data_IF_423679342209
#
_entry.id   IF_423679342209
#
_cell.length_a   1.000
_cell.length_b   1.000
_cell.length_c   1.000
_cell.angle_alpha   90.00
_cell.angle_beta   90.00
_cell.angle_gamma   90.00
#
_symmetry.space_group_name_H-M   'P 1'
#
loop_
_entity.id
_entity.type
_entity.pdbx_description
1 polymer ?
#
# COMPACT_ATOMS: atom_id res chain seq x y z
N UNK A 1 6.49 52.62 -11.56
CA UNK A 1 5.24 52.80 -12.56
C UNK A 1 4.14 52.07 -12.76
N UNK A 2 3.32 52.98 -12.60
CA UNK A 2 1.72 52.85 -12.67
C UNK A 2 0.99 51.26 -12.68
N UNK A 3 0.25 51.51 -11.49
CA UNK A 3 -0.92 50.27 -11.44
C UNK A 3 -2.08 51.00 -12.41
N UNK A 4 -3.04 49.16 -13.12
CA UNK A 4 -4.23 49.77 -13.36
C UNK A 4 -4.84 48.60 -12.65
N UNK A 5 -5.74 49.05 -12.07
CA UNK A 5 -6.92 48.27 -11.59
C UNK A 5 -8.37 48.36 -12.69
N UNK A 6 -8.61 47.05 -12.82
CA UNK A 6 -9.67 47.11 -13.72
C UNK A 6 -10.65 46.29 -12.66
N UNK A 7 -11.85 46.78 -12.51
CA UNK A 7 -13.86 46.84 -11.65
C UNK A 7 -14.35 46.19 -12.80
N UNK A 8 -14.50 45.57 -12.83
CA UNK A 8 -16.45 44.57 -13.62
C UNK A 8 -17.47 44.32 -12.58
N UNK A 9 -18.06 45.20 -12.51
CA UNK A 9 -19.64 45.09 -11.76
C UNK A 9 -20.63 44.46 -11.96
N UNK A 10 -21.18 44.33 -10.65
CA UNK A 10 -22.50 43.25 -10.42
C UNK A 10 -23.74 43.84 -11.59
N UNK A 11 -24.12 42.37 -11.91
CA UNK A 11 -25.54 42.48 -12.50
C UNK A 11 -26.58 41.38 -11.61
N UNK A 12 -27.29 41.48 -10.94
CA UNK A 12 -28.30 40.79 -10.15
C UNK A 12 -29.67 40.79 -10.82
N UNK A 13 -30.35 39.28 -11.23
CA UNK A 13 -31.48 38.96 -11.99
C UNK A 13 -32.45 37.96 -10.84
N UNK A 14 -33.08 38.66 -10.18
CA UNK A 14 -34.14 38.41 -9.45
C UNK A 14 -35.92 38.19 -10.49
N UNK A 15 -36.23 37.14 -10.31
CA UNK A 15 -37.62 36.33 -10.34
C UNK A 15 -37.83 35.29 -9.85
N UNK A 16 -39.04 36.19 -9.32
CA UNK A 16 -40.28 36.01 -8.60
C UNK A 16 -41.10 34.41 -8.79
N UNK A 17 -41.34 34.12 -7.51
CA UNK A 17 -42.26 33.56 -6.86
C UNK A 17 -43.94 33.14 -7.92
N UNK A 18 -44.52 31.94 -8.19
CA UNK A 18 -45.39 32.16 -8.32
C UNK A 18 -46.44 30.81 -7.52
N UNK A 19 -46.98 31.32 -6.34
CA UNK A 19 -48.07 30.11 -5.68
C UNK A 19 -49.13 30.02 -6.31
N UNK A 20 -49.97 28.72 -6.07
CA UNK A 20 -51.07 28.51 -6.37
C UNK A 20 -51.74 27.36 -5.73
N UNK A 21 -52.51 27.52 -4.74
CA UNK A 21 -53.69 26.65 -4.12
C UNK A 21 -54.84 26.79 -4.55
N UNK A 22 -55.45 25.74 -3.61
CA UNK A 22 -56.78 25.48 -4.01
C UNK A 22 -57.33 24.16 -4.49
N UNK A 23 -57.67 22.97 -3.87
CA UNK A 23 -58.68 22.81 -2.86
C UNK A 23 -59.38 21.74 -3.30
N UNK A 24 -60.31 21.17 -2.48
CA UNK A 24 -61.42 20.99 -1.17
C UNK A 24 -62.02 19.61 -1.67
N UNK A 25 -62.79 19.13 -0.20
CA UNK A 25 -63.76 18.36 -0.19
C UNK A 25 -64.29 17.13 -0.74
N UNK A 26 -64.35 15.96 0.68
CA UNK A 26 -65.51 15.65 0.46
C UNK A 26 -65.94 14.16 0.69
N UNK A 27 -66.33 13.94 2.06
CA UNK A 27 -66.93 12.53 2.67
C UNK A 27 -67.00 11.26 2.61
N UNK A 28 -66.38 11.03 4.25
CA UNK A 28 -67.58 9.80 4.89
C UNK A 28 -67.79 8.90 4.36
N UNK A 29 -67.39 7.44 4.65
CA UNK A 29 -67.89 5.90 4.49
C UNK A 29 -67.55 4.95 5.45
N UNK A 30 -67.69 4.81 6.34
CA UNK A 30 -67.28 4.11 7.30
C UNK A 30 -68.01 2.46 6.36
N UNK A 31 -67.37 1.15 6.46
CA UNK A 31 -67.97 -0.17 6.69
C UNK A 31 -66.65 -0.94 7.05
N UNK A 32 -66.86 -1.83 8.14
CA UNK A 32 -66.27 -2.61 9.09
C UNK A 32 -66.41 -3.90 8.35
N UNK A 33 -65.06 -4.46 7.90
CA UNK A 33 -65.23 -6.22 7.92
C UNK A 33 -63.59 -6.38 8.20
N UNK A 34 -64.16 -7.88 8.90
CA UNK A 34 -62.83 -8.57 9.42
C UNK A 34 -61.33 -9.05 8.85
N UNK A 35 -60.00 -9.37 9.49
CA UNK A 35 -59.05 -9.49 8.89
C UNK A 35 -58.99 -11.29 8.57
N UNK A 36 -58.48 -11.54 7.60
CA UNK A 36 -57.78 -12.99 8.02
C UNK A 36 -56.45 -12.63 8.44
N UNK A 37 -55.71 -13.71 9.74
CA UNK A 37 -54.56 -13.34 9.55
C UNK A 37 -53.53 -14.45 8.32
N UNK A 38 -52.58 -13.71 7.85
CA UNK A 38 -51.87 -14.39 7.07
C UNK A 38 -50.64 -14.46 8.06
N UNK A 39 -49.92 -15.94 8.28
CA UNK A 39 -48.75 -15.44 8.28
C UNK A 39 -48.08 -15.32 7.58
N UNK A 40 -46.64 -14.28 7.98
CA UNK A 40 -45.48 -14.14 7.43
C UNK A 40 -44.55 -15.15 7.65
N UNK A 41 -44.66 -15.64 6.68
CA UNK A 41 -43.48 -16.45 6.28
C UNK A 41 -41.88 -15.49 6.26
N UNK A 42 -41.20 -15.30 6.72
CA UNK A 42 -39.94 -14.44 6.79
C UNK A 42 -39.46 -15.43 5.39
N UNK A 43 -39.16 -15.08 4.63
CA UNK A 43 -37.94 -15.21 3.47
C UNK A 43 -36.91 -14.72 3.53
N UNK A 44 -36.16 -15.65 3.72
CA UNK A 44 -34.77 -15.07 4.03
C UNK A 44 -34.48 -14.31 2.57
N UNK A 45 -33.82 -13.47 2.47
CA UNK A 45 -33.11 -12.54 1.55
C UNK A 45 -32.15 -13.74 0.65
N UNK A 46 -32.81 -14.07 -0.19
CA UNK A 46 -32.16 -14.57 -1.97
C UNK A 46 -31.65 -13.45 -2.39
N UNK A 47 -30.09 -13.61 -1.95
CA UNK A 47 -28.89 -13.00 -3.00
C UNK A 47 -28.65 -14.19 -3.59
N UNK A 48 -29.63 -14.03 -4.79
CA UNK A 48 -29.30 -14.32 -6.20
C UNK A 48 -28.96 -12.95 -6.47
N UNK A 49 -27.66 -12.75 -7.03
CA UNK A 49 -27.49 -11.23 -7.56
C UNK A 49 -27.49 -11.72 -9.33
N UNK A 50 -28.74 -10.71 -9.39
CA UNK A 50 -28.68 -10.82 -11.10
C UNK A 50 -27.57 -10.04 -11.62
N UNK A 51 -27.35 -10.47 -12.92
CA UNK A 51 -25.68 -9.94 -13.22
C UNK A 51 -25.52 -8.35 -13.24
N UNK A 52 -25.42 -7.85 -12.13
CA UNK A 52 -24.65 -6.42 -12.29
C UNK A 52 -23.40 -6.28 -12.19
N UNK A 53 -22.76 -5.00 -12.81
CA UNK A 53 -21.51 -4.81 -12.88
C UNK A 53 -21.21 -4.00 -11.53
N UNK A 54 -20.15 -4.41 -11.17
CA UNK A 54 -19.35 -4.45 -9.86
C UNK A 54 -18.07 -3.19 -10.23
N UNK A 55 -17.78 -1.75 -9.79
CA UNK A 55 -17.24 -1.22 -9.71
C UNK A 55 -16.33 -1.15 -9.02
N UNK A 56 -15.15 -1.36 -9.17
CA UNK A 56 -13.99 -1.51 -8.02
C UNK A 56 -12.43 -0.26 -8.59
N UNK A 57 -12.70 -0.04 -7.33
CA UNK A 57 -11.22 1.14 -7.74
C UNK A 57 -9.75 0.22 -7.10
N UNK A 58 -8.62 0.86 -7.72
CA UNK A 58 -7.27 0.77 -7.35
C UNK A 58 -6.81 1.83 -7.06
N UNK A 59 -6.16 2.57 -5.73
CA UNK A 59 -5.32 3.62 -5.65
C UNK A 59 -4.18 3.14 -5.29
N UNK A 60 -2.60 3.09 -6.47
CA UNK A 60 -1.43 3.32 -6.02
C UNK A 60 -0.61 4.60 -5.50
N UNK A 61 0.43 4.18 -4.95
CA UNK A 61 0.76 5.47 -4.16
C UNK A 61 1.46 6.12 -5.02
N UNK A 62 2.67 5.77 -6.26
CA UNK A 62 3.22 6.62 -7.19
C UNK A 62 3.80 6.26 -8.08
N UNK A 63 4.55 6.29 -9.01
CA UNK A 63 5.33 5.87 -10.25
C UNK A 63 6.67 5.16 -9.95
N UNK A 64 6.48 4.03 -9.48
CA UNK A 64 7.77 3.02 -9.61
C UNK A 64 7.10 1.58 -10.63
N UNK A 65 8.29 0.88 -10.51
CA UNK A 65 7.73 -0.22 -10.92
C UNK A 65 7.04 -1.61 -10.22
N UNK A 66 7.29 -0.82 -8.80
CA UNK A 66 6.66 -1.99 -7.34
C UNK A 66 4.99 -1.77 -7.68
N UNK A 67 4.59 -0.55 -7.96
CA UNK A 67 2.97 -0.15 -7.78
C UNK A 67 3.14 -0.46 -9.46
N UNK A 68 3.52 0.02 -10.33
CA UNK A 68 3.07 -0.51 -11.75
C UNK A 68 2.52 -1.99 -11.49
N UNK A 69 3.87 -3.37 -11.42
CA UNK A 69 3.38 -4.53 -11.41
C UNK A 69 2.32 -4.70 -10.16
N UNK A 70 1.97 -4.40 -9.20
CA UNK A 70 0.49 -4.18 -8.43
C UNK A 70 -0.76 -3.44 -9.28
N UNK A 71 -0.78 -2.96 -10.46
CA UNK A 71 -1.55 -2.12 -11.26
C UNK A 71 -1.87 -3.34 -11.88
N UNK A 72 -0.74 -3.91 -12.72
CA UNK A 72 -1.11 -4.45 -14.37
C UNK A 72 -1.14 -5.98 -13.44
N UNK A 73 -1.12 -6.71 -12.07
CA UNK A 73 -1.62 -7.82 -12.40
C UNK A 73 -3.25 -7.50 -11.40
N UNK A 74 -3.74 -6.18 -11.01
CA UNK A 74 -4.71 -6.13 -10.47
C UNK A 74 -5.76 -6.20 -12.08
N UNK A 75 -5.23 -5.30 -13.54
CA UNK A 75 -6.14 -5.32 -14.44
C UNK A 75 -6.22 -6.94 -15.07
N UNK A 76 -4.80 -7.62 -14.91
CA UNK A 76 -4.81 -8.75 -15.47
C UNK A 76 -5.75 -9.75 -14.32
N UNK A 77 -6.31 -9.38 -13.16
CA UNK A 77 -7.55 -9.96 -12.74
C UNK A 77 -8.92 -9.72 -13.34
N UNK A 78 -8.89 -7.96 -13.46
CA UNK A 78 -10.26 -7.75 -13.50
C UNK A 78 -10.53 -8.21 -15.11
N UNK A 79 -9.62 -8.28 -16.16
CA UNK A 79 -10.00 -8.75 -17.07
C UNK A 79 -10.56 -10.11 -17.28
N UNK A 80 -10.38 -11.16 -16.80
CA UNK A 80 -10.83 -12.53 -16.27
C UNK A 80 -12.23 -12.29 -15.59
N UNK A 81 -12.46 -11.05 -14.70
CA UNK A 81 -14.12 -11.05 -14.30
C UNK A 81 -14.63 -9.78 -15.02
N UNK A 82 -15.69 -10.52 -15.62
CA UNK A 82 -16.34 -9.71 -16.77
C UNK A 82 -17.57 -8.61 -16.36
N UNK A 83 -17.89 -9.16 -15.26
CA UNK A 83 -19.03 -8.01 -13.84
C UNK A 83 -18.25 -7.68 -13.22
N UNK A 84 -16.71 -7.28 -13.56
CA UNK A 84 -16.26 -5.60 -12.99
C UNK A 84 -15.48 -4.50 -14.11
N UNK A 85 -16.02 -3.65 -13.50
CA UNK A 85 -15.19 -2.33 -13.96
C UNK A 85 -14.24 -2.32 -13.12
N UNK A 86 -12.96 -2.41 -13.36
CA UNK A 86 -11.99 -1.56 -12.67
C UNK A 86 -11.52 -0.36 -13.34
N UNK A 87 -11.48 1.22 -11.84
CA UNK A 87 -10.77 2.29 -12.47
C UNK A 87 -9.67 2.02 -11.47
N UNK A 88 -8.50 2.85 -11.77
CA UNK A 88 -7.01 2.53 -11.70
C UNK A 88 -7.12 4.15 -11.35
N UNK A 89 -6.29 4.41 -10.74
CA UNK A 89 -5.65 6.32 -10.14
C UNK A 89 -4.05 5.53 -9.21
N UNK A 90 -3.48 6.74 -9.44
CA UNK A 90 -2.22 6.71 -9.15
C UNK A 90 -1.68 8.12 -8.42
N UNK A 91 -1.06 8.46 -7.45
CA UNK A 91 -0.27 9.47 -6.59
C UNK A 91 0.83 9.85 -7.19
N UNK A 92 1.00 11.10 -7.27
CA UNK A 92 2.47 11.70 -8.02
C UNK A 92 3.71 11.22 -6.99
N UNK A 93 3.98 10.97 -5.83
CA UNK A 93 4.74 11.03 -4.56
C UNK A 93 4.38 10.06 -3.57
N UNK A 94 5.50 9.71 -2.43
CA UNK A 94 5.37 8.77 -1.28
C UNK A 94 4.87 9.64 0.10
N UNK A 95 4.43 10.70 -0.60
CA UNK A 95 3.82 12.04 0.70
C UNK A 95 2.59 12.59 -0.16
N UNK A 96 2.18 12.32 -1.30
CA UNK A 96 0.50 12.48 -1.84
C UNK A 96 -0.57 12.23 -1.34
N UNK A 97 -0.01 12.91 -0.43
CA UNK A 97 -1.54 12.88 0.59
C UNK A 97 -3.02 13.52 -0.17
N UNK A 98 -2.56 14.70 -0.60
CA UNK A 98 -3.78 15.48 -1.18
C UNK A 98 -4.37 14.73 -2.71
N UNK A 99 -2.98 14.70 -3.03
CA UNK A 99 -3.78 13.42 -4.64
C UNK A 99 -4.36 12.43 -4.24
N UNK A 100 -4.00 11.69 -3.29
CA UNK A 100 -4.54 10.28 -3.12
C UNK A 100 -6.21 10.43 -2.17
N UNK A 101 -6.15 11.90 -1.66
CA UNK A 101 -7.55 12.34 -1.03
C UNK A 101 -8.45 12.72 -2.27
N UNK A 102 -7.91 13.24 -3.31
CA UNK A 102 -8.79 13.71 -4.48
C UNK A 102 -9.18 12.67 -5.33
N UNK A 103 -8.40 11.80 -5.60
CA UNK A 103 -8.52 10.48 -6.21
C UNK A 103 -9.72 9.86 -5.62
N UNK A 104 -9.35 9.32 -4.34
CA UNK A 104 -10.55 8.48 -3.17
C UNK A 104 -12.01 9.24 -3.43
N UNK A 105 -12.03 10.55 -3.02
CA UNK A 105 -12.91 10.94 -3.15
C UNK A 105 -13.62 11.36 -4.92
N UNK A 106 -12.83 11.25 -5.79
CA UNK A 106 -13.13 10.68 -7.73
C UNK A 106 -13.59 9.67 -7.94
N UNK A 107 -13.33 8.85 -7.33
CA UNK A 107 -13.69 7.13 -6.95
C UNK A 107 -15.26 7.13 -6.48
N UNK A 108 -15.40 7.82 -4.89
CA UNK A 108 -16.69 7.65 -4.40
C UNK A 108 -17.66 8.18 -5.17
N UNK A 109 -17.06 9.62 -5.53
CA UNK A 109 -17.95 10.44 -6.67
C UNK A 109 -18.65 9.51 -7.76
N UNK A 110 -18.19 8.86 -8.68
CA UNK A 110 -18.17 7.76 -9.67
C UNK A 110 -18.81 6.37 -9.20
N UNK A 111 -18.93 6.25 -8.51
CA UNK A 111 -19.81 5.07 -7.35
C UNK A 111 -19.30 3.93 -7.70
N UNK A 112 -17.87 3.65 -7.12
CA UNK A 112 -17.32 2.78 -6.76
C UNK A 112 -18.14 1.69 -5.95
N UNK A 113 -18.21 0.71 -5.63
CA UNK A 113 -18.86 -0.44 -4.96
C UNK A 113 -17.75 -0.70 -3.87
N UNK A 114 -16.52 -0.27 -4.12
CA UNK A 114 -14.94 -0.98 -3.27
C UNK A 114 -13.64 -0.21 -3.60
N UNK A 115 -12.78 0.40 -2.55
CA UNK A 115 -11.54 0.72 -3.00
C UNK A 115 -9.99 -0.21 -2.56
N UNK A 116 -9.52 -0.79 -3.82
CA UNK A 116 -8.34 -1.13 -2.79
C UNK A 116 -7.48 -0.05 -3.12
N UNK A 117 -6.50 0.40 -1.74
CA UNK A 117 -5.93 1.65 -1.59
C UNK A 117 -4.24 1.43 -1.27
N UNK A 118 -2.76 1.93 -1.59
CA UNK A 118 -2.34 1.95 -0.49
C UNK A 118 -2.06 3.50 -0.26
N UNK A 119 -2.12 3.72 0.87
CA UNK A 119 -2.27 4.93 1.86
C UNK A 119 -0.95 5.48 2.02
N UNK A 120 -1.03 6.82 1.72
CA UNK A 120 0.43 7.24 2.04
C UNK A 120 0.44 7.44 3.66
N UNK A 121 -0.08 7.37 4.63
CA UNK A 121 -0.26 7.64 5.80
C UNK A 121 -1.61 7.92 6.59
N UNK A 122 -1.94 8.42 7.99
CA UNK A 122 -2.94 8.70 8.42
C UNK A 122 -3.88 9.88 8.07
N UNK A 123 -2.59 10.83 7.07
CA UNK A 123 -3.94 11.95 6.13
C UNK A 123 -4.93 11.47 5.68
N UNK A 124 -4.52 10.50 5.13
CA UNK A 124 -5.89 9.95 4.01
C UNK A 124 -7.48 9.41 4.59
N UNK A 125 -6.53 9.27 6.31
CA UNK A 125 -8.10 8.49 6.70
C UNK A 125 -9.77 9.36 7.10
N UNK A 126 -9.60 10.30 6.75
CA UNK A 126 -10.86 11.43 7.16
C UNK A 126 -11.45 10.99 5.24
N UNK A 127 -11.13 10.92 4.35
CA UNK A 127 -10.86 10.54 2.86
C UNK A 127 -11.48 9.02 3.16
N UNK A 128 -11.18 7.91 3.87
CA UNK A 128 -11.53 6.91 3.87
C UNK A 128 -12.82 6.83 4.18
N UNK A 129 -12.47 7.62 5.53
CA UNK A 129 -13.62 7.56 6.52
C UNK A 129 -15.29 7.60 5.78
N UNK A 130 -15.30 8.43 5.34
CA UNK A 130 -16.44 9.30 4.27
C UNK A 130 -16.79 8.21 3.28
N UNK A 131 -15.60 7.79 2.44
CA UNK A 131 -16.18 6.79 1.67
C UNK A 131 -16.71 5.29 2.45
N UNK A 132 -16.19 4.85 3.50
CA UNK A 132 -16.96 4.01 4.32
C UNK A 132 -18.31 4.38 4.29
N UNK A 133 -18.78 6.01 4.91
CA UNK A 133 -19.82 5.90 5.25
C UNK A 133 -20.76 6.05 3.69
N UNK A 134 -20.03 6.38 2.51
CA UNK A 134 -20.71 5.91 1.59
C UNK A 134 -21.38 4.89 1.47
N UNK A 135 -20.66 3.95 2.06
CA UNK A 135 -21.01 2.63 1.96
C UNK A 135 -19.96 1.74 1.12
N UNK A 136 -19.05 2.43 0.84
CA UNK A 136 -17.76 1.95 -0.17
C UNK A 136 -16.80 1.29 0.89
N UNK A 137 -16.49 -0.29 0.26
CA UNK A 137 -15.65 -0.79 1.30
C UNK A 137 -13.85 -0.90 0.10
N UNK A 138 -13.55 -0.94 1.56
CA UNK A 138 -11.96 -0.75 1.55
C UNK A 138 -10.83 -1.42 2.35
N UNK A 139 -10.01 -1.99 1.25
CA UNK A 139 -9.07 -2.86 1.17
C UNK A 139 -7.31 -2.09 1.51
N UNK A 140 -6.72 -2.21 2.00
CA UNK A 140 -5.61 -1.68 2.26
C UNK A 140 -4.57 -2.71 1.52
N UNK A 141 -3.47 -1.78 0.48
CA UNK A 141 -2.59 -2.70 0.17
C UNK A 141 -1.91 -2.29 0.41
N UNK A 142 -0.69 -3.15 0.59
CA UNK A 142 0.99 -2.48 0.90
C UNK A 142 1.15 -2.31 2.20
N UNK A 143 0.45 -1.10 2.52
CA UNK A 143 0.70 -0.33 3.84
C UNK A 143 -0.35 -0.67 4.60
N UNK A 144 -0.77 -0.80 5.77
CA UNK A 144 -1.55 -0.71 6.95
C UNK A 144 -1.59 0.93 7.69
N UNK A 145 -2.73 0.95 7.99
CA UNK A 145 -3.40 1.87 8.81
C UNK A 145 -3.69 0.80 10.23
N UNK A 146 -2.53 0.90 11.37
CA UNK A 146 -3.05 0.08 11.89
C UNK A 146 -3.96 0.12 12.89
N UNK A 147 -4.21 1.79 13.13
CA UNK A 147 -5.18 2.07 14.33
C UNK A 147 -6.47 2.54 13.95
N UNK A 148 -6.50 2.12 12.68
CA UNK A 148 -7.73 2.52 11.33
C UNK A 148 -9.16 1.46 11.03
N UNK A 149 -9.84 1.43 12.22
CA UNK A 149 -11.03 0.61 11.85
C UNK A 149 -12.02 0.29 10.76
N UNK A 150 -11.61 1.60 9.87
CA UNK A 150 -12.83 1.05 8.63
C UNK A 150 -12.47 0.52 7.47
N UNK A 151 -11.26 0.01 7.62
CA UNK A 151 -10.63 -1.21 6.58
C UNK A 151 -11.64 -2.76 6.66
N UNK A 152 -11.79 -3.14 5.42
CA UNK A 152 -12.27 -4.54 6.00
C UNK A 152 -11.51 -5.75 6.00
N UNK A 153 -10.28 -5.20 4.90
CA UNK A 153 -8.84 -6.40 5.19
C UNK A 153 -7.41 -5.29 4.52
N UNK A 154 -6.41 -5.58 5.26
CA UNK A 154 -5.09 -5.66 4.55
C UNK A 154 -4.71 -6.54 3.66
N UNK A 155 -3.79 -6.31 2.44
CA UNK A 155 -3.57 -7.57 1.55
C UNK A 155 -1.99 -6.60 1.54
N UNK A 156 -0.91 -7.63 2.58
CA UNK A 156 0.43 -6.54 2.07
C UNK A 156 1.41 -7.97 2.68
N UNK A 157 2.84 -7.51 2.31
CA UNK A 157 3.55 -8.19 2.65
C UNK A 157 3.74 -8.86 4.34
N UNK A 158 4.06 -9.84 5.01
CA UNK A 158 4.36 -9.45 6.61
C UNK A 158 5.89 -8.86 6.78
N UNK A 159 5.79 -7.68 6.84
CA UNK A 159 7.19 -6.96 6.59
C UNK A 159 8.10 -7.44 8.26
N UNK A 160 7.17 -7.86 9.23
CA UNK A 160 8.14 -8.18 10.64
C UNK A 160 8.77 -9.83 10.56
N UNK A 161 7.85 -10.57 9.35
CA UNK A 161 8.78 -11.79 9.01
C UNK A 161 9.71 -11.64 8.00
N UNK A 162 9.07 -10.68 7.16
CA UNK A 162 10.62 -10.35 6.31
C UNK A 162 11.74 -9.89 6.92
N UNK A 163 11.69 -8.67 7.92
CA UNK A 163 12.92 -8.69 8.40
C UNK A 163 13.55 -9.55 9.25
N UNK A 164 12.29 -10.51 10.12
CA UNK A 164 13.19 -11.77 10.37
C UNK A 164 13.85 -12.78 9.74
N UNK A 165 13.23 -12.99 8.56
CA UNK A 165 14.52 -13.60 7.67
C UNK A 165 15.65 -12.91 7.10
N UNK A 166 15.62 -11.82 6.93
CA UNK A 166 17.09 -11.15 6.87
C UNK A 166 17.78 -11.17 8.00
N UNK A 167 17.32 -11.13 9.23
CA UNK A 167 18.00 -11.51 10.46
C UNK A 167 18.84 -12.33 10.26
N UNK A 168 18.19 -13.86 9.81
CA UNK A 168 18.28 -14.99 10.13
C UNK A 168 19.43 -15.33 9.27
N UNK A 169 19.36 -14.86 7.51
CA UNK A 169 20.10 -15.20 6.80
C UNK A 169 21.71 -14.45 7.27
N UNK A 170 21.82 -12.95 7.62
CA UNK A 170 22.83 -12.56 8.24
C UNK A 170 23.20 -13.42 9.08
N UNK A 171 22.52 -14.19 10.12
CA UNK A 171 23.30 -14.60 11.77
C UNK A 171 23.66 -15.93 10.94
N UNK A 172 23.24 -16.38 9.91
CA UNK A 172 23.82 -17.67 9.08
C UNK A 172 25.23 -17.52 8.48
N UNK A 173 25.27 -16.16 7.52
CA UNK A 173 26.31 -15.91 6.64
C UNK A 173 27.77 -14.88 7.55
N UNK A 174 27.29 -14.53 8.99
CA UNK A 174 28.13 -13.72 9.26
C UNK A 174 28.98 -14.40 10.48
N UNK A 175 30.25 -14.23 10.22
CA UNK A 175 31.17 -15.11 11.57
C UNK A 175 30.73 -13.86 12.81
N UNK A 176 31.11 -14.76 14.17
CA UNK A 176 31.14 -14.04 15.09
C UNK A 176 31.97 -12.51 15.70
N UNK A 177 30.86 -12.07 15.93
CA UNK A 177 32.10 -10.71 15.84
C UNK A 177 31.94 -9.69 15.41
N UNK A 178 30.57 -9.94 14.25
CA UNK A 178 30.71 -8.89 12.94
C UNK A 178 29.82 -7.85 13.19
N UNK A 179 30.11 -6.98 12.59
CA UNK A 179 29.44 -5.31 12.81
C UNK A 179 28.47 -4.94 11.74
N UNK A 180 27.38 -4.54 11.87
CA UNK A 180 26.24 -3.76 11.04
C UNK A 180 25.79 -2.93 10.79
N UNK A 181 25.80 -1.97 9.84
CA UNK A 181 25.37 -1.21 9.43
C UNK A 181 23.84 -1.50 8.94
N UNK A 182 22.95 -0.07 9.75
CA UNK A 182 21.30 -0.48 9.27
C UNK A 182 21.14 0.85 8.62
N UNK A 183 20.36 0.27 7.37
CA UNK A 183 19.69 1.84 6.27
C UNK A 183 18.36 1.98 6.32
N UNK A 184 17.76 2.44 7.48
CA UNK A 184 16.86 2.27 7.85
C UNK A 184 15.36 2.68 6.84
N UNK A 185 14.09 3.15 6.54
CA UNK A 185 13.36 3.06 5.64
C UNK A 185 12.72 5.03 6.24
N UNK A 186 12.21 5.52 6.39
CA UNK A 186 11.28 6.10 6.47
C UNK A 186 10.81 6.26 8.21
N UNK A 187 11.32 6.98 9.10
CA UNK A 187 10.68 6.41 10.49
C UNK A 187 9.53 6.76 10.82
N UNK A 188 8.54 5.93 11.73
CA UNK A 188 7.57 6.19 11.61
C UNK A 188 6.32 5.43 10.84
N UNK A 189 7.15 4.38 9.40
CA UNK A 189 6.37 4.51 8.64
C UNK A 189 6.09 2.84 9.44
N UNK A 190 4.80 2.10 9.99
CA UNK A 190 4.68 0.99 10.52
C UNK A 190 5.56 -0.56 9.66
N UNK A 191 5.41 -0.13 8.31
CA UNK A 191 5.83 -1.24 7.59
C UNK A 191 7.57 -1.40 7.72
N UNK A 192 8.03 -0.24 7.60
CA UNK A 192 9.53 0.10 7.46
C UNK A 192 10.04 -0.30 8.88
N UNK A 193 9.87 -0.03 9.95
CA UNK A 193 10.19 0.01 11.23
C UNK A 193 9.87 -1.41 11.50
N UNK A 194 8.60 -2.27 10.71
CA UNK A 194 8.71 -3.90 11.23
C UNK A 194 9.56 -4.52 10.62
N UNK A 195 10.21 -4.18 9.54
CA UNK A 195 10.90 -4.81 9.31
C UNK A 195 12.99 -4.69 9.37
N UNK A 196 13.09 -3.28 10.45
CA UNK A 196 13.90 -3.79 11.57
C UNK A 196 13.50 -4.07 12.59
N UNK A 197 12.62 -4.03 12.94
CA UNK A 197 12.70 -4.78 14.12
C UNK A 197 12.75 -6.38 14.32
N UNK A 198 12.33 -6.43 13.06
CA UNK A 198 11.92 -7.86 12.42
C UNK A 198 13.47 -8.59 12.14
N UNK A 199 14.53 -7.95 11.39
CA UNK A 199 15.60 -8.11 11.60
C UNK A 199 16.49 -8.08 12.75
N UNK A 200 16.00 -7.40 13.29
CA UNK A 200 17.04 -7.17 15.16
C UNK A 200 16.25 -8.94 15.61
N UNK A 201 15.22 -9.32 15.81
CA UNK A 201 14.88 -10.80 15.92
C UNK A 201 15.24 -11.46 15.52
N UNK A 202 15.44 -11.30 14.55
CA UNK A 202 16.20 -12.24 13.24
C UNK A 202 17.42 -13.23 13.97
N UNK A 203 17.98 -11.95 13.98
CA UNK A 203 19.61 -11.98 14.35
C UNK A 203 19.62 -12.68 15.91
N UNK A 204 18.72 -12.65 16.44
CA UNK A 204 18.45 -13.87 17.64
C UNK A 204 19.91 -13.82 18.86
N UNK A 205 20.81 -14.81 19.39
CA UNK A 205 21.37 -14.83 19.95
C UNK A 205 23.02 -14.34 19.21
N UNK A 206 22.92 -13.73 17.71
CA UNK A 206 24.23 -14.40 16.82
C UNK A 206 25.44 -13.12 17.56
N UNK A 207 26.50 -12.94 17.56
CA UNK A 207 27.47 -12.13 18.31
C UNK A 207 27.59 -11.11 16.64
N UNK A 208 26.90 -10.15 16.49
CA UNK A 208 26.56 -9.55 15.64
C UNK A 208 26.33 -7.71 16.06
N UNK A 209 26.97 -6.93 16.09
CA UNK A 209 26.97 -5.81 16.71
C UNK A 209 26.07 -5.12 15.97
N UNK A 210 25.07 -4.38 15.80
CA UNK A 210 24.92 -3.11 15.21
C UNK A 210 25.60 -1.78 15.54
N UNK A 211 26.49 -1.23 14.27
CA UNK A 211 26.96 -0.06 14.90
C UNK A 211 26.26 1.50 14.21
N UNK A 212 25.45 1.33 13.39
CA UNK A 212 24.83 2.48 13.03
C UNK A 212 23.82 1.96 12.93
N UNK A 213 22.22 3.15 12.57
CA UNK A 213 20.87 2.97 12.67
C UNK A 213 20.39 4.19 11.53
N UNK A 214 20.94 4.20 10.46
CA UNK A 214 20.28 5.82 10.07
C UNK A 214 19.27 6.02 8.78
N UNK A 215 18.69 6.60 9.13
CA UNK A 215 16.84 6.68 8.42
C UNK A 215 17.65 7.30 6.60
N UNK A 216 17.20 6.66 6.04
CA UNK A 216 17.37 7.26 4.48
C UNK A 216 15.93 7.52 3.88
N UNK A 217 14.92 7.18 4.41
CA UNK A 217 13.52 7.62 3.52
C UNK A 217 13.28 6.81 2.26
N UNK A 218 13.92 5.75 2.83
CA UNK A 218 13.62 4.67 1.23
C UNK A 218 14.42 5.34 -0.05
N UNK A 219 14.55 6.20 0.07
CA UNK A 219 15.66 7.00 -1.01
C UNK A 219 17.58 6.64 -1.39
N UNK A 220 17.67 6.46 -2.38
CA UNK A 220 18.82 6.26 -3.31
C UNK A 220 19.78 7.14 -3.02
N UNK A 221 20.26 8.65 -3.04
CA UNK A 221 21.04 9.78 -3.18
C UNK A 221 21.53 9.77 -0.71
N UNK A 222 20.15 9.51 -0.07
CA UNK A 222 20.20 8.95 1.26
C UNK A 222 21.39 8.42 1.27
N UNK A 223 20.83 7.03 0.69
CA UNK A 223 21.35 5.37 0.85
C UNK A 223 22.68 5.28 0.68
N UNK A 224 23.59 6.29 -0.57
CA UNK A 224 24.96 6.83 -1.00
C UNK A 224 25.60 7.44 0.56
N UNK A 225 24.56 8.86 0.74
CA UNK A 225 25.40 9.59 2.38
C UNK A 225 25.48 8.65 3.12
N UNK A 226 24.25 8.13 3.26
CA UNK A 226 24.08 7.24 4.75
C UNK A 226 25.50 5.97 4.80
N UNK A 227 25.63 5.46 3.59
CA UNK A 227 26.56 4.27 3.20
C UNK A 227 27.99 5.36 3.33
N UNK A 228 28.35 6.37 3.16
CA UNK A 228 29.87 7.02 2.48
C UNK A 228 30.18 7.20 4.09
N UNK A 229 29.13 7.88 5.12
CA UNK A 229 28.97 8.28 6.48
C UNK A 229 29.56 6.71 7.42
N UNK A 230 28.69 5.77 7.19
CA UNK A 230 29.25 4.40 8.12
C UNK A 230 30.45 4.15 7.47
N UNK A 231 30.67 3.69 6.23
CA UNK A 231 31.70 3.77 5.99
C UNK A 231 32.87 4.22 6.59
N UNK A 232 32.82 5.71 6.89
CA UNK A 232 33.76 6.53 7.40
C UNK A 232 33.89 6.55 8.67
N UNK A 233 33.14 6.12 9.49
CA UNK A 233 32.83 6.09 10.80
C UNK A 233 33.59 4.65 11.58
N UNK A 234 33.19 3.80 10.43
CA UNK A 234 33.33 2.05 10.84
C UNK A 234 33.77 1.48 9.93
N UNK A 235 35.04 1.70 9.16
CA UNK A 235 35.90 1.31 8.57
C UNK A 235 36.12 -0.38 8.69
N UNK A 236 35.77 -0.73 9.59
CA UNK A 236 35.73 -2.49 9.73
C UNK A 236 34.09 -2.91 9.98
N UNK A 237 32.89 -2.44 9.24
CA UNK A 237 32.11 -2.95 8.95
C UNK A 237 32.02 -3.75 8.50
N UNK A 238 30.87 -4.92 8.29
CA UNK A 238 31.22 -6.47 7.71
C UNK A 238 30.14 -6.48 7.17
N UNK A 239 28.75 -5.53 7.44
CA UNK A 239 27.36 -6.12 6.33
C UNK A 239 27.11 -4.42 6.48
N UNK A 240 25.99 -4.68 5.89
CA UNK A 240 24.97 -3.28 5.46
C UNK A 240 23.75 -4.15 5.47
N UNK A 241 22.56 -3.75 6.18
CA UNK A 241 21.35 -4.39 5.71
C UNK A 241 20.16 -2.84 5.48
N UNK A 242 19.27 -3.26 4.73
CA UNK A 242 18.82 -2.20 3.86
C UNK A 242 16.97 -2.47 4.18
N UNK A 243 16.57 -1.90 4.67
CA UNK A 243 14.81 -2.01 4.78
C UNK A 243 13.81 -1.54 3.70
N UNK A 244 14.80 -0.99 2.51
CA UNK A 244 14.07 -0.94 0.74
C UNK A 244 15.35 -0.99 0.34
N UNK A 245 14.74 -1.49 -1.31
CA UNK A 245 15.86 -1.50 -2.06
C UNK A 245 16.79 -0.34 -2.41
N UNK A 246 16.01 0.48 -2.96
CA UNK A 246 16.82 2.17 -3.08
C UNK A 246 18.04 2.10 -2.31
N UNK A 247 18.05 2.88 -0.71
CA UNK A 247 19.12 2.71 0.19
C UNK A 247 20.50 2.15 -0.27
N UNK A 248 20.01 0.63 -0.59
CA UNK A 248 20.72 -0.62 -0.65
C UNK A 248 21.54 -0.34 -2.11
N UNK A 249 20.89 -0.09 -3.37
CA UNK A 249 21.62 0.41 -4.31
C UNK A 249 22.39 1.56 -4.45
N UNK A 250 21.92 2.82 -3.57
CA UNK A 250 22.86 3.76 -2.94
C UNK A 250 24.20 3.21 -2.36
N UNK A 251 24.18 2.16 -0.96
CA UNK A 251 25.14 1.88 -0.13
C UNK A 251 25.84 1.03 -1.52
N UNK A 252 25.02 0.18 -2.24
CA UNK A 252 26.73 -0.42 -3.88
C UNK A 252 27.77 0.56 -4.25
N UNK A 253 26.85 1.60 -4.52
CA UNK A 253 27.73 2.87 -4.92
C UNK A 253 28.35 3.39 -4.71
N UNK A 254 28.26 3.59 -2.74
CA UNK A 254 29.16 3.88 -1.73
C UNK A 254 30.67 3.09 -1.86
N UNK A 255 29.92 1.53 -1.70
CA UNK A 255 31.13 0.83 -1.47
C UNK A 255 31.94 0.76 -2.71
N UNK A 256 31.17 0.41 -4.04
CA UNK A 256 32.51 0.65 -5.12
C UNK A 256 33.35 2.12 -4.95
N UNK A 257 32.81 3.40 -4.90
CA UNK A 257 33.28 4.60 -4.69
C UNK A 257 34.54 4.65 -3.68
N UNK A 258 34.12 3.75 -2.67
CA UNK A 258 35.58 3.71 -1.90
C UNK A 258 36.40 2.42 -2.01
N UNK A 259 35.90 1.74 -3.39
CA UNK A 259 37.20 1.05 -3.76
C UNK A 259 37.10 -0.37 -3.20
N UNK A 260 36.24 -0.49 -2.18
CA UNK A 260 35.99 -1.93 -1.40
C UNK A 260 35.69 -3.10 -2.17
N UNK A 261 35.80 -4.09 -2.27
CA UNK A 261 35.52 -5.06 -2.89
C UNK A 261 34.19 -5.58 -2.28
N UNK A 262 33.67 -6.20 -3.64
CA UNK A 262 32.27 -6.77 -2.65
C UNK A 262 32.10 -7.92 -2.39
N UNK A 263 32.95 -8.82 -1.99
CA UNK A 263 33.07 -9.95 -0.93
C UNK A 263 33.56 -9.74 0.23
N UNK A 264 33.75 -8.52 0.50
CA UNK A 264 34.81 -7.71 1.87
C UNK A 264 33.56 -7.36 2.75
N UNK A 265 32.35 -6.56 2.34
CA UNK A 265 30.94 -6.57 2.96
C UNK A 265 29.84 -7.18 2.40
N UNK A 266 28.81 -7.90 3.27
CA UNK A 266 27.83 -8.49 2.79
C UNK A 266 26.56 -7.46 3.00
N UNK A 267 26.36 -7.05 1.73
CA UNK A 267 25.22 -6.12 1.61
C UNK A 267 23.77 -7.15 1.68
N UNK A 268 22.77 -6.73 2.39
CA UNK A 268 21.45 -7.73 2.18
C UNK A 268 20.40 -6.06 2.42
N UNK A 269 19.26 -6.44 0.96
CA UNK A 269 18.38 -5.78 0.67
C UNK A 269 17.26 -5.79 1.05
N UNK A 270 15.85 -5.29 0.70
CA UNK A 270 14.21 -5.59 0.57
C UNK A 270 13.81 -4.73 -0.40
N UNK A 271 12.76 -5.77 -0.81
CA UNK A 271 11.83 -5.72 -2.22
C UNK A 271 11.89 -6.63 -3.28
N UNK A 272 13.48 -6.64 -3.57
CA UNK A 272 14.33 -7.43 -4.91
C UNK A 272 13.15 -6.66 -5.79
N UNK A 273 13.73 -5.45 -6.18
CA UNK A 273 13.64 -4.42 -7.16
C UNK A 273 14.59 -5.41 -8.36
N UNK A 274 13.96 -4.73 -9.71
CA UNK A 274 14.86 -5.26 -10.73
C UNK A 274 16.31 -5.18 -10.82
N UNK A 275 16.88 -3.83 -10.36
CA UNK A 275 18.37 -3.30 -10.25
C UNK A 275 18.75 -4.11 -8.69
N UNK A 276 18.07 -4.48 -7.50
CA UNK A 276 18.70 -5.35 -6.99
C UNK A 276 19.16 -6.85 -7.59
N UNK A 277 17.98 -7.50 -8.11
CA UNK A 277 17.77 -8.80 -8.52
C UNK A 277 19.15 -8.55 -9.75
N UNK A 278 19.43 -7.30 -10.41
CA UNK A 278 21.08 -7.26 -11.65
C UNK A 278 21.66 -7.02 -10.73
N UNK A 279 21.81 -6.64 -8.95
CA UNK A 279 22.92 -6.52 -8.44
C UNK A 279 23.66 -7.70 -8.05
N UNK A 280 22.34 -8.51 -7.62
CA UNK A 280 22.52 -10.07 -7.06
C UNK A 280 23.33 -10.84 -7.89
N UNK A 281 22.79 -10.85 -9.23
CA UNK A 281 23.74 -11.91 -10.34
C UNK A 281 24.56 -10.86 -10.66
N UNK A 282 25.20 -9.92 -10.49
CA UNK A 282 26.39 -9.45 -10.42
C UNK A 282 27.82 -10.05 -9.40
N UNK A 283 27.11 -10.64 -8.44
CA UNK A 283 27.38 -10.53 -6.93
C UNK A 283 28.32 -9.41 -6.43
N UNK A 284 27.33 -8.10 -6.66
CA UNK A 284 27.30 -6.78 -5.98
C UNK A 284 27.00 -7.18 -4.44
N UNK A 285 25.53 -7.37 -4.70
CA UNK A 285 24.32 -7.72 -3.09
C UNK A 285 24.73 -8.98 -3.26
N UNK A 286 24.39 -9.57 -1.62
CA UNK A 286 24.15 -10.70 -1.47
C UNK A 286 22.83 -11.55 -1.21
N UNK A 287 22.08 -10.70 -0.80
CA UNK A 287 20.23 -10.90 -0.62
C UNK A 287 19.94 -9.75 -1.07
N UNK A 288 18.63 -10.07 -1.29
CA UNK A 288 17.43 -9.28 -1.28
C UNK A 288 16.28 -10.07 -0.27
N UNK A 289 15.46 -9.20 0.53
CA UNK A 289 14.01 -9.68 0.79
C UNK A 289 12.65 -9.63 0.09
N UNK A 290 12.65 -10.47 -1.02
CA UNK A 290 11.45 -10.12 -1.47
C UNK A 290 9.89 -9.98 -1.16
N UNK A 291 9.30 -8.93 -1.64
CA UNK A 291 7.69 -8.71 -2.00
C UNK A 291 6.99 -9.55 -3.17
N UNK A 292 5.77 -9.51 -3.23
CA UNK A 292 5.16 -10.39 -4.39
C UNK A 292 3.88 -8.95 -4.77
N UNK A 293 4.71 -8.18 -5.21
CA UNK A 293 3.52 -7.24 -5.96
C UNK A 293 2.52 -7.37 -7.06
N UNK A 294 2.85 -8.59 -7.80
CA UNK A 294 1.78 -9.48 -8.16
C UNK A 294 0.27 -9.89 -7.43
N UNK A 295 1.00 -10.75 -6.88
CA UNK A 295 0.04 -10.91 -5.69
C UNK A 295 -0.73 -9.77 -4.95
N UNK A 296 -0.38 -8.74 -4.59
CA UNK A 296 -0.66 -7.82 -3.81
C UNK A 296 -1.86 -7.26 -4.68
N UNK A 297 -1.90 -6.87 -6.29
CA UNK A 297 -2.84 -6.32 -7.15
C UNK A 297 -3.71 -7.56 -7.13
N UNK A 298 -3.20 -8.87 -7.31
CA UNK A 298 -3.93 -9.99 -7.80
C UNK A 298 -5.59 -9.94 -5.94
N UNK A 299 -4.11 -10.29 -5.27
CA UNK A 299 -5.51 -10.61 -3.77
C UNK A 299 -6.28 -9.10 -3.20
N UNK A 300 -5.67 -8.07 -3.65
CA UNK A 300 -5.95 -6.89 -3.34
C UNK A 300 -7.53 -6.95 -3.77
N UNK A 301 -7.79 -7.21 -5.35
CA UNK A 301 -8.74 -7.15 -6.11
C UNK A 301 -9.23 -8.15 -5.87
N UNK A 302 -9.22 -9.69 -5.37
CA UNK A 302 -10.07 -10.90 -4.99
C UNK A 302 -10.72 -10.59 -4.11
N UNK A 303 -9.79 -9.86 -2.90
CA UNK A 303 -10.51 -9.46 -0.99
C UNK A 303 -11.29 -9.02 -1.28
N UNK A 304 -11.16 -7.53 -2.17
CA UNK A 304 -12.13 -6.24 -2.07
C UNK A 304 -13.51 -7.13 -3.38
N UNK A 305 -13.43 -7.93 -4.05
CA UNK A 305 -14.53 -8.33 -4.53
C UNK A 305 -15.22 -9.10 -3.64
N UNK A 306 -14.69 -9.99 -3.29
CA UNK A 306 -15.82 -10.42 -2.17
C UNK A 306 -16.23 -9.74 -1.11
N UNK A 307 -15.63 -9.00 -0.50
CA UNK A 307 -15.83 -8.11 0.67
C UNK A 307 -17.35 -7.39 0.15
N UNK A 308 -17.17 -6.88 -1.43
CA UNK A 308 -18.08 -5.92 -2.04
C UNK A 308 -20.10 -7.03 -2.70
N UNK A 309 -19.44 -8.48 -2.55
CA UNK A 309 -20.27 -9.17 -2.94
C UNK A 309 -21.26 -9.51 -1.52
N UNK A 310 -20.36 -9.31 0.19
CA UNK A 310 -20.87 -9.06 1.19
C UNK A 310 -20.20 -10.63 1.32
N UNK A 311 -19.30 -11.00 0.79
CA UNK A 311 -18.80 -12.34 1.77
C UNK A 311 -17.95 -12.05 2.98
N UNK A 312 -17.55 -13.09 3.77
CA UNK A 312 -16.77 -12.94 4.84
C UNK A 312 -15.08 -13.48 4.45
N UNK A 313 -14.46 -11.84 4.57
CA UNK A 313 -12.88 -11.93 4.05
C UNK A 313 -11.96 -12.17 5.16
N UNK A 314 -10.66 -13.21 4.91
CA UNK A 314 -9.22 -12.78 6.04
C UNK A 314 -9.25 -11.16 6.12
N UNK A 315 -9.50 -10.59 7.40
CA UNK A 315 -8.58 -9.21 7.86
C UNK A 315 -7.44 -8.97 7.88
N UNK A 316 -6.53 -9.96 7.18
CA UNK A 316 -4.82 -10.00 6.98
C UNK A 316 -4.49 -10.55 5.97
N UNK A 317 -4.05 -10.66 4.74
CA UNK A 317 -3.74 -11.36 3.68
C UNK A 317 -2.49 -11.33 2.89
N UNK A 318 -2.12 -12.34 3.79
CA UNK A 318 -0.05 -12.28 3.71
C UNK A 318 -0.11 -12.79 2.32
N UNK A 319 0.66 -11.56 1.71
CA UNK A 319 1.34 -12.22 -0.07
C UNK A 319 2.64 -12.63 -0.22
N UNK A 320 3.16 -13.39 1.12
CA UNK A 320 4.27 -14.18 1.43
C UNK A 320 5.45 -13.38 1.01
N UNK A 321 6.81 -13.36 1.61
CA UNK A 321 8.26 -12.74 1.44
C UNK A 321 9.13 -14.09 1.27
N UNK A 322 10.32 -13.83 0.79
CA UNK A 322 11.36 -14.50 0.45
C UNK A 322 12.43 -14.73 0.58
N UNK A 323 13.86 -14.61 0.86
CA UNK A 323 14.95 -14.34 0.42
C UNK A 323 15.50 -14.89 -0.84
N UNK A 324 15.66 -13.42 -1.73
CA UNK A 324 16.17 -13.94 -2.80
C UNK A 324 17.86 -13.77 -2.41
N UNK A 325 18.71 -14.93 -3.00
CA UNK A 325 19.92 -14.84 -3.26
C UNK A 325 20.64 -15.33 -4.77
N UNK A 326 22.14 -15.59 -4.97
CA UNK A 326 22.66 -16.18 -6.02
C UNK A 326 21.93 -17.51 -6.09
N UNK A 327 21.63 -18.09 -5.73
CA UNK A 327 21.30 -19.48 -5.69
C UNK A 327 19.59 -19.58 -6.12
N UNK A 328 18.93 -18.69 -5.88
CA UNK A 328 17.30 -18.68 -6.43
C UNK A 328 16.79 -17.58 -7.42
N UNK A 329 17.87 -16.85 -7.30
CA UNK A 329 17.40 -15.25 -7.86
C UNK A 329 16.96 -14.98 -9.59
N UNK A 330 17.44 -16.83 -10.04
CA UNK A 330 16.47 -17.14 -11.44
C UNK A 330 14.88 -17.36 -11.16
N UNK A 331 14.27 -17.66 -10.35
CA UNK A 331 12.85 -17.60 -10.08
C UNK A 331 12.35 -15.78 -9.88
N UNK A 332 13.02 -15.08 -9.70
CA UNK A 332 12.70 -13.49 -9.58
C UNK A 332 13.04 -12.50 -10.21
N UNK A 333 13.74 -13.30 -11.41
CA UNK A 333 13.84 -12.19 -12.98
C UNK A 333 13.28 -12.17 -14.21
#
# INVERSE_FOLDING_TARGET
>A
MKLKRARWVLAGVAIAMLVAACGDSGSSGETSTAAPSTTATTAAPDTAAAGGTYKLGLITKFPVDFYFTIEDAAKAWADQHPDVELITGMGESASDDEGLIALIESMVAQGVDGIAVTPTGEAVIPALDAAVAAGVKIILVDNDLPDWNGKTAVVATNNHDGGVLAGQWLAEQLPAGSTLGVLEGRAGVPALDARVDGMIEGLGDADITIVSQTPTDCDQVKGVSAAEDLLTAHPDVTAIYGACGPPILGALEAIDNAGIAPDDIVVVGFDALPDEIAAIVAGTEDASIAQFPPKMGELGLDTLYHAVLGDTVEPNVDTGTAVVTPDNVGDFS
#
